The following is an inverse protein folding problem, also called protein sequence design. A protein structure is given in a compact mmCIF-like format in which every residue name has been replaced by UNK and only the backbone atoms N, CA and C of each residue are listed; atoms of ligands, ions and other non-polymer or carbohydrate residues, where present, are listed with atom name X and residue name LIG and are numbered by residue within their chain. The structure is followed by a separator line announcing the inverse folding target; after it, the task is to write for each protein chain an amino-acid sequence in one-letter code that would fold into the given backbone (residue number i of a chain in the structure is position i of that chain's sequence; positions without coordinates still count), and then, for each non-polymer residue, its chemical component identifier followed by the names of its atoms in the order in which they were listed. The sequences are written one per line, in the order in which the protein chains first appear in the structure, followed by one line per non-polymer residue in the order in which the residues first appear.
data_IF_091268020766
#
_entry.id   IF_091268020766
#
_cell.length_a   1.000
_cell.length_b   1.000
_cell.length_c   1.000
_cell.angle_alpha   90.00
_cell.angle_beta   90.00
_cell.angle_gamma   90.00
#
_symmetry.space_group_name_H-M   'P 1'
#
loop_
_entity.id
_entity.type
_entity.pdbx_description
1 polymer ?
#
# COMPACT_ATOMS: atom_id res chain seq x y z
N UNK A 1 13.11 6.72 4.01
CA UNK A 1 12.43 6.05 3.66
C UNK A 1 12.57 6.60 2.04
N UNK A 2 13.05 5.57 0.97
CA UNK A 2 12.36 5.93 -0.29
C UNK A 2 11.26 4.94 -0.95
N UNK A 3 10.35 6.25 -0.47
CA UNK A 3 8.94 5.05 -0.74
C UNK A 3 8.16 4.65 -2.67
N UNK A 4 8.01 3.76 -3.20
CA UNK A 4 7.94 3.91 -4.62
C UNK A 4 6.44 3.14 -4.76
N UNK A 5 5.42 3.86 -5.94
CA UNK A 5 4.50 3.41 -6.12
C UNK A 5 4.52 2.34 -7.36
N UNK A 6 3.41 1.36 -7.71
CA UNK A 6 3.61 0.54 -8.56
C UNK A 6 1.95 0.20 -9.09
N UNK A 7 2.29 -0.13 -10.38
CA UNK A 7 1.02 0.33 -10.81
C UNK A 7 0.38 -0.87 -12.04
N UNK A 8 -0.40 -1.73 -12.41
CA UNK A 8 -0.54 -2.55 -12.88
C UNK A 8 -2.11 -2.80 -13.11
N UNK A 9 -2.40 -4.20 -14.04
CA UNK A 9 -3.99 -4.40 -14.32
C UNK A 9 -4.17 -5.57 -13.72
N UNK A 10 -3.82 -6.16 -12.71
CA UNK A 10 -3.91 -7.35 -11.88
C UNK A 10 -2.61 -7.47 -10.28
N UNK A 11 -3.49 -8.22 -9.56
CA UNK A 11 -2.84 -8.08 -8.49
C UNK A 11 -1.54 -8.74 -8.21
N UNK A 12 -1.18 -10.08 -9.19
CA UNK A 12 -0.31 -10.94 -9.38
C UNK A 12 0.95 -9.92 -9.88
N UNK A 13 0.88 -9.24 -11.26
CA UNK A 13 1.43 -8.24 -11.84
C UNK A 13 1.81 -7.01 -11.27
N UNK A 14 1.23 -6.60 -10.18
CA UNK A 14 2.01 -5.45 -9.59
C UNK A 14 2.81 -6.09 -8.67
N UNK A 15 2.17 -7.08 -7.75
CA UNK A 15 3.19 -7.71 -6.94
C UNK A 15 4.42 -8.39 -7.56
N UNK A 16 4.69 -8.96 -8.94
CA UNK A 16 5.72 -9.53 -9.59
C UNK A 16 6.61 -7.73 -9.74
N UNK A 17 6.02 -7.26 -10.22
CA UNK A 17 7.05 -6.24 -10.50
C UNK A 17 7.61 -4.95 -9.39
N UNK A 18 6.83 -5.39 -7.87
CA UNK A 18 7.48 -4.85 -6.56
C UNK A 18 8.67 -5.77 -6.21
N UNK A 19 8.13 -7.27 -6.47
CA UNK A 19 9.35 -7.61 -5.96
C UNK A 19 10.52 -7.80 -6.95
N UNK A 20 10.56 -7.58 -8.48
CA UNK A 20 11.42 -7.79 -9.00
C UNK A 20 12.23 -6.14 -8.92
N UNK A 21 11.47 -4.96 -8.50
CA UNK A 21 11.96 -3.65 -8.13
C UNK A 21 12.41 -3.87 -6.78
N UNK A 22 12.02 -4.12 -5.90
CA UNK A 22 12.41 -3.81 -4.33
C UNK A 22 13.05 -5.40 -3.46
N UNK A 23 12.80 -6.69 -3.97
CA UNK A 23 13.42 -7.75 -4.14
C UNK A 23 12.22 -8.91 -3.06
N UNK A 24 12.30 -9.89 -2.84
CA UNK A 24 11.37 -10.44 -1.83
C UNK A 24 10.92 -9.76 -0.13
N UNK A 25 11.73 -8.90 0.37
CA UNK A 25 11.71 -8.60 1.54
C UNK A 25 10.38 -7.59 1.28
N UNK A 26 10.40 -6.94 0.03
CA UNK A 26 9.73 -5.99 0.03
C UNK A 26 8.25 -5.57 1.06
N UNK A 27 8.04 -4.54 1.46
CA UNK A 27 7.26 -3.98 2.12
C UNK A 27 5.92 -3.25 1.94
N UNK A 28 5.15 -3.82 1.65
CA UNK A 28 3.91 -2.75 1.28
C UNK A 28 3.14 -2.32 2.61
N UNK A 29 2.95 -0.97 2.07
CA UNK A 29 2.06 0.04 2.82
C UNK A 29 1.10 0.09 2.69
N UNK A 30 0.63 0.24 1.37
CA UNK A 30 -0.75 1.07 1.19
C UNK A 30 -1.12 -0.04 -0.50
N UNK A 31 -2.28 -0.46 -0.64
CA UNK A 31 -2.96 -0.75 -1.71
C UNK A 31 -4.47 -0.39 -1.76
N UNK A 32 -4.63 -0.01 -3.14
CA UNK A 32 -5.87 0.60 -3.52
C UNK A 32 -6.70 -0.19 -5.04
N UNK A 33 -7.63 -0.42 -5.51
CA UNK A 33 -8.03 -0.32 -6.40
C UNK A 33 -8.24 0.77 -7.52
N UNK A 34 -8.12 1.52 -8.24
CA UNK A 34 -8.08 2.68 -8.89
C UNK A 34 -9.03 2.41 -10.37
N UNK A 35 -9.96 2.46 -10.49
CA UNK A 35 -10.74 2.29 -12.00
C UNK A 35 -10.43 0.55 -12.31
N UNK A 36 -9.44 0.51 -13.34
CA UNK A 36 -8.97 -0.52 -13.78
C UNK A 36 -8.23 -1.56 -13.56
N UNK A 37 -7.10 -0.98 -12.85
CA UNK A 37 -5.56 -0.93 -12.41
C UNK A 37 -5.74 -0.96 -10.57
N UNK A 38 -4.73 -1.57 -10.24
CA UNK A 38 -4.21 -1.61 -9.10
C UNK A 38 -2.72 -0.72 -8.66
N UNK A 39 -3.07 -0.01 -7.87
CA UNK A 39 -1.90 1.01 -7.24
C UNK A 39 -1.57 0.67 -5.58
N UNK A 40 -0.23 0.18 -5.51
CA UNK A 40 0.96 -0.84 -4.47
C UNK A 40 1.52 0.89 -4.36
N UNK A 41 1.79 1.09 -3.02
CA UNK A 41 3.07 2.07 -1.75
C UNK A 41 3.48 1.14 -1.09
N UNK A 42 4.90 0.85 -1.81
CA UNK A 42 6.14 -0.24 -0.90
C UNK A 42 7.37 0.65 -1.14
N UNK A 43 8.34 -0.02 -0.47
CA UNK A 43 9.80 0.02 0.21
C UNK A 43 10.15 -1.29 0.41
N UNK A 44 11.58 -1.51 0.03
CA UNK A 44 12.48 -1.92 0.23
C UNK A 44 13.73 -2.08 1.36
N UNK A 45 13.49 -0.85 2.09
CA UNK A 45 14.12 -0.77 3.08
C UNK A 45 13.11 0.29 4.41
N UNK A 46 13.47 -0.11 5.47
CA UNK A 46 12.55 0.46 6.66
C UNK A 46 13.50 0.50 7.96
N UNK A 47 13.88 1.73 7.51
CA UNK A 47 14.55 2.44 8.64
C UNK A 47 13.83 2.32 9.59
N UNK A 48 14.74 2.31 11.27
CA UNK A 48 13.77 2.31 12.84
C UNK A 48 13.32 2.79 12.92
N UNK A 49 13.56 4.17 12.97
CA UNK A 49 13.23 5.64 12.22
C UNK A 49 11.91 5.87 11.82
N UNK A 50 11.72 5.18 10.48
CA UNK A 50 10.21 5.48 10.01
C UNK A 50 9.27 4.94 11.03
N UNK A 51 9.58 3.94 11.97
CA UNK A 51 8.57 3.15 12.77
C UNK A 51 7.93 4.54 13.83
N UNK A 52 8.90 4.84 14.47
CA UNK A 52 8.59 5.97 15.54
C UNK A 52 8.05 7.39 15.04
N UNK A 53 8.31 7.34 13.45
CA UNK A 53 7.51 8.85 12.97
C UNK A 53 5.98 8.42 12.44
N UNK A 54 6.03 7.02 12.44
CA UNK A 54 4.23 6.84 11.72
C UNK A 54 3.50 7.17 12.80
N UNK A 55 2.50 8.12 12.32
CA UNK A 55 1.01 8.17 13.43
C UNK A 55 0.00 6.97 13.10
N UNK A 56 -0.27 6.58 14.31
CA UNK A 56 -1.35 5.69 14.35
C UNK A 56 -2.74 6.21 13.84
N UNK A 57 -3.20 5.46 12.68
CA UNK A 57 -4.14 5.84 11.65
C UNK A 57 -5.88 5.83 12.93
N UNK A 58 -5.62 7.39 13.20
CA UNK A 58 -7.14 7.74 14.04
C UNK A 58 -8.19 7.58 12.65
N UNK A 59 -9.26 6.55 13.11
CA UNK A 59 -10.40 6.46 12.09
C UNK A 59 -11.21 7.54 12.30
N UNK A 60 -11.11 8.20 13.38
CA UNK A 60 -12.49 8.95 14.23
C UNK A 60 -12.13 10.09 13.73
N UNK A 61 -10.96 10.72 13.27
CA UNK A 61 -10.50 11.83 12.77
C UNK A 61 -10.87 12.51 11.32
N UNK A 62 -10.73 11.43 10.63
CA UNK A 62 -11.19 11.68 9.13
C UNK A 62 -12.39 11.34 8.59
N UNK A 63 -13.44 10.82 9.46
CA UNK A 63 -14.98 10.93 8.98
C UNK A 63 -15.46 10.00 7.81
N UNK A 64 -14.32 9.19 7.74
CA UNK A 64 -14.67 8.36 6.30
C UNK A 64 -15.38 7.12 7.01
N UNK A 65 -16.47 7.17 6.53
CA UNK A 65 -17.70 6.34 6.85
C UNK A 65 -16.78 5.05 6.25
N UNK A 66 -17.10 4.00 7.11
CA UNK A 66 -16.11 2.38 6.83
C UNK A 66 -17.37 2.55 5.34
N UNK A 67 -17.07 1.91 4.25
CA UNK A 67 -18.04 1.79 3.28
C UNK A 67 -18.68 0.35 3.71
N UNK A 68 -19.76 -0.04 4.12
CA UNK A 68 -20.25 -1.16 4.56
C UNK A 68 -20.51 -1.27 2.96
N UNK A 69 -19.66 -2.67 2.55
CA UNK A 69 -20.13 -3.54 1.13
C UNK A 69 -21.62 -3.90 1.52
N UNK A 70 -22.53 -3.12 1.33
CA UNK A 70 -24.00 -3.77 0.96
C UNK A 70 -23.73 -5.12 0.42
N UNK A 71 -23.68 -6.04 0.85
CA UNK A 71 -23.89 -7.55 0.16
C UNK A 71 -25.61 -7.60 -0.04
N UNK A 72 -26.31 -7.38 -1.19
CA UNK A 72 -27.22 -8.10 -1.53
C UNK A 72 -27.40 -9.58 -2.22
#
# INVERSE_FOLDING_TARGET
MQLQKFTGESMPVVLDTVRNALGSDAIILANRRVGDHIEIIATGNLDDVSFEQAEVFDDTKNGVEPTTLANR
#
